data_IF_847105401487
#
_entry.id   IF_847105401487
#
_cell.length_a   1.000
_cell.length_b   1.000
_cell.length_c   1.000
_cell.angle_alpha   90.00
_cell.angle_beta   90.00
_cell.angle_gamma   90.00
#
_symmetry.space_group_name_H-M   'P 1'
#
loop_
_entity.id
_entity.type
_entity.pdbx_description
1 polymer ?
#
# COMPACT_ATOMS: atom_id res chain seq x y z
N UNK A 1 10.89 6.28 -8.34
CA UNK A 1 11.98 6.18 -8.91
C UNK A 1 13.01 5.81 -7.35
N UNK A 2 13.35 4.79 -7.00
CA UNK A 2 14.26 4.21 -6.17
C UNK A 2 15.98 5.06 -6.92
N UNK A 3 16.62 5.39 -5.66
CA UNK A 3 18.41 5.78 -6.34
C UNK A 3 18.82 4.85 -5.67
N UNK A 4 20.34 4.43 -6.37
CA UNK A 4 21.69 4.00 -5.98
C UNK A 4 22.41 4.31 -5.40
N UNK A 5 22.79 6.04 -5.13
CA UNK A 5 23.68 6.69 -4.47
C UNK A 5 23.24 8.06 -4.48
N UNK A 6 22.21 8.21 -3.10
CA UNK A 6 22.16 9.38 -2.92
C UNK A 6 22.69 10.66 -2.51
N UNK A 7 22.52 12.03 -3.43
CA UNK A 7 23.37 12.88 -3.24
C UNK A 7 23.90 13.63 -2.14
N UNK A 8 22.64 13.53 -1.24
CA UNK A 8 22.45 14.45 -0.02
C UNK A 8 22.20 13.72 1.49
N UNK A 9 21.94 12.11 1.01
CA UNK A 9 21.83 11.35 2.64
C UNK A 9 22.88 10.64 2.31
N UNK A 10 22.91 9.71 3.68
CA UNK A 10 24.15 8.73 4.11
C UNK A 10 23.03 7.41 3.32
N UNK A 11 24.14 6.13 2.98
CA UNK A 11 23.60 5.07 2.39
C UNK A 11 21.97 4.62 3.33
N UNK A 12 21.04 4.23 2.66
CA UNK A 12 20.33 3.33 2.96
C UNK A 12 20.41 2.26 3.53
N UNK A 13 20.18 1.48 4.87
CA UNK A 13 20.15 0.38 4.89
C UNK A 13 20.07 -0.81 4.46
N UNK A 14 18.66 -0.22 3.76
CA UNK A 14 18.37 -1.65 3.03
C UNK A 14 19.02 -1.48 1.97
N UNK A 15 19.32 -2.84 0.79
CA UNK A 15 20.10 -2.84 -0.74
C UNK A 15 19.39 -2.46 -1.62
N UNK A 16 19.69 -1.84 -3.08
CA UNK A 16 19.29 -1.26 -3.94
C UNK A 16 18.08 -2.80 -4.51
N UNK A 17 18.54 -3.37 -4.64
CA UNK A 17 17.65 -4.64 -4.76
C UNK A 17 16.47 -4.90 -3.83
N UNK A 18 16.55 -4.86 -2.41
CA UNK A 18 15.53 -4.68 -1.12
C UNK A 18 14.46 -3.38 -2.08
N UNK A 19 15.20 -2.61 -1.58
CA UNK A 19 14.54 -1.14 -2.09
C UNK A 19 13.35 -1.49 -3.62
N UNK A 20 14.17 -1.61 -4.37
CA UNK A 20 13.38 -1.98 -5.84
C UNK A 20 12.49 -3.35 -5.37
N UNK A 21 12.53 -4.31 -4.40
CA UNK A 21 11.47 -5.22 -4.17
C UNK A 21 10.21 -4.87 -3.53
N UNK A 22 10.66 -3.93 -2.49
CA UNK A 22 9.66 -3.59 -1.60
C UNK A 22 8.63 -2.51 -2.42
N UNK A 23 9.36 -1.64 -3.52
CA UNK A 23 8.66 -0.83 -4.17
C UNK A 23 7.67 -1.32 -5.14
N UNK A 24 8.49 -2.97 -5.62
CA UNK A 24 7.38 -3.56 -6.13
C UNK A 24 5.80 -4.44 -5.29
N UNK A 25 6.37 -4.51 -4.84
CA UNK A 25 5.06 -5.04 -3.73
C UNK A 25 4.22 -3.90 -3.68
N UNK A 26 4.86 -2.93 -3.26
CA UNK A 26 3.79 -1.40 -2.90
C UNK A 26 2.83 -1.57 -4.17
N UNK A 27 3.56 -1.27 -5.37
CA UNK A 27 2.61 -1.28 -6.54
C UNK A 27 2.23 -2.54 -7.03
N UNK A 28 2.14 -3.13 -6.65
CA UNK A 28 1.80 -5.10 -7.48
C UNK A 28 0.31 -4.66 -7.87
N UNK A 29 -0.28 -4.00 -6.98
CA UNK A 29 -1.84 -4.07 -6.99
C UNK A 29 -2.60 -2.49 -7.36
N UNK A 30 -2.01 -1.61 -7.95
CA UNK A 30 -1.96 -0.50 -8.33
C UNK A 30 -1.55 -0.24 -9.83
N UNK A 31 -2.50 -0.44 -10.79
CA UNK A 31 -2.14 -0.31 -12.79
C UNK A 31 -1.54 0.78 -12.96
N UNK A 32 -1.82 2.14 -12.23
CA UNK A 32 -1.48 3.55 -12.63
C UNK A 32 -0.02 3.27 -12.06
N UNK A 33 0.73 2.94 -11.55
CA UNK A 33 1.98 2.80 -11.31
C UNK A 33 2.75 1.83 -11.96
N UNK A 34 3.99 2.49 -12.13
CA UNK A 34 5.22 1.86 -12.91
C UNK A 34 6.63 2.11 -12.68
N UNK A 35 7.13 0.79 -11.78
CA UNK A 35 8.63 1.18 -11.52
C UNK A 35 9.79 1.80 -12.29
N UNK A 36 10.36 2.80 -12.05
CA UNK A 36 11.20 3.23 -12.78
C UNK A 36 12.75 3.01 -12.19
N UNK A 37 13.67 2.05 -12.85
CA UNK A 37 15.10 1.80 -11.80
C UNK A 37 16.18 2.48 -12.37
N UNK A 38 16.07 3.23 -13.64
CA UNK A 38 17.08 3.85 -14.26
C UNK A 38 18.34 4.36 -13.41
N UNK A 39 17.36 4.91 -12.59
CA UNK A 39 18.63 5.40 -10.93
C UNK A 39 19.53 4.18 -10.35
N UNK A 40 18.82 2.80 -10.49
CA UNK A 40 19.03 1.91 -9.40
C UNK A 40 20.43 1.46 -10.14
N UNK A 41 20.88 1.24 -11.12
CA UNK A 41 21.76 1.10 -12.46
C UNK A 41 23.01 2.18 -12.21
N UNK A 42 23.01 3.13 -12.06
CA UNK A 42 24.01 4.23 -12.02
C UNK A 42 24.89 4.22 -10.64
N UNK A 43 26.23 4.11 -10.82
CA UNK A 43 27.07 4.02 -10.05
C UNK A 43 27.37 5.54 -9.42
N UNK A 44 27.19 6.44 -9.93
CA UNK A 44 27.50 8.00 -9.78
C UNK A 44 25.84 8.47 -9.03
N UNK A 45 26.10 9.13 -8.29
CA UNK A 45 25.01 10.43 -7.46
C UNK A 45 23.67 10.38 -8.40
N UNK A 46 22.41 10.01 -8.18
CA UNK A 46 21.71 10.17 -9.45
C UNK A 46 20.77 12.03 -9.01
N UNK A 47 20.80 12.80 -9.95
CA UNK A 47 20.47 14.42 -9.59
C UNK A 47 19.38 13.96 -10.20
N UNK A 48 17.78 14.52 -9.89
CA UNK A 48 17.13 15.10 -10.03
C UNK A 48 16.96 15.35 -11.55
N UNK A 49 17.30 16.63 -11.99
CA UNK A 49 17.66 17.50 -13.25
C UNK A 49 18.03 16.06 -14.56
N UNK A 50 18.96 15.55 -13.71
CA UNK A 50 19.72 14.18 -15.37
C UNK A 50 18.59 13.66 -15.37
N UNK A 51 17.85 12.88 -14.68
CA UNK A 51 16.41 11.67 -14.57
C UNK A 51 15.15 12.28 -15.26
N UNK A 52 14.98 13.92 -15.26
CA UNK A 52 14.30 14.32 -15.52
C UNK A 52 14.15 14.94 -17.30
N UNK A 53 15.60 14.71 -17.70
CA UNK A 53 16.77 15.54 -18.93
C UNK A 53 16.08 14.41 -20.03
N UNK A 54 16.21 13.05 -18.94
CA UNK A 54 16.41 11.54 -19.77
C UNK A 54 14.78 10.98 -20.17
N UNK A 55 13.57 11.67 -18.80
CA UNK A 55 12.47 11.52 -19.49
C UNK A 55 11.59 12.32 -20.49
N UNK A 56 12.29 13.57 -20.39
CA UNK A 56 12.10 14.41 -21.43
C UNK A 56 12.13 14.36 -22.44
N UNK A 57 13.34 13.50 -22.66
CA UNK A 57 14.00 12.99 -24.10
C UNK A 57 13.35 11.73 -24.79
N UNK A 58 12.94 11.01 -23.60
CA UNK A 58 12.18 9.74 -24.04
C UNK A 58 10.44 10.06 -24.76
N UNK A 59 9.85 11.49 -23.71
CA UNK A 59 8.69 11.47 -23.90
C UNK A 59 7.99 12.73 -24.86
N UNK A 60 8.81 13.56 -25.33
CA UNK A 60 9.30 14.19 -26.45
C UNK A 60 8.71 15.40 -25.17
N UNK A 61 8.61 16.94 -26.34
CA UNK A 61 9.07 18.03 -25.33
C UNK A 61 7.57 18.40 -25.63
N UNK A 62 6.44 17.61 -25.67
CA UNK A 62 4.79 18.28 -25.71
C UNK A 62 4.56 17.48 -24.74
N UNK A 63 4.88 16.26 -23.86
CA UNK A 63 3.81 15.61 -22.98
C UNK A 63 4.57 16.52 -22.17
N UNK A 64 3.13 16.88 -21.39
CA UNK A 64 2.97 16.69 -19.33
C UNK A 64 3.70 16.03 -18.56
N UNK A 65 4.51 16.59 -17.56
CA UNK A 65 5.40 15.71 -17.53
C UNK A 65 4.75 16.48 -15.77
N UNK A 66 4.95 15.85 -14.82
CA UNK A 66 5.00 16.37 -12.98
C UNK A 66 5.90 15.69 -12.27
N UNK A 67 6.74 16.23 -11.73
CA UNK A 67 7.39 15.32 -10.21
C UNK A 67 6.73 15.82 -9.02
N UNK A 68 6.74 14.94 -8.37
CA UNK A 68 5.55 14.49 -7.15
C UNK A 68 6.83 15.29 -6.01
N UNK A 69 7.22 16.54 -5.22
CA UNK A 69 7.59 15.90 -3.93
C UNK A 69 7.15 16.68 -2.76
N UNK A 70 7.78 16.27 -1.38
CA UNK A 70 7.66 16.67 -0.38
C UNK A 70 7.40 18.55 -0.43
N UNK A 71 6.85 19.32 0.42
CA UNK A 71 6.90 20.58 1.04
C UNK A 71 8.45 20.99 1.49
N UNK A 72 8.90 19.84 2.44
CA UNK A 72 10.44 19.58 3.13
C UNK A 72 11.44 20.08 2.08
N UNK A 73 10.86 18.92 0.66
CA UNK A 73 12.04 19.08 -0.76
C UNK A 73 11.82 20.28 -1.55
N UNK A 74 10.43 21.19 -1.17
CA UNK A 74 10.20 22.47 -2.20
C UNK A 74 10.82 23.61 -0.94
N UNK A 75 11.06 23.41 0.24
CA UNK A 75 11.87 24.36 0.75
C UNK A 75 13.20 24.50 0.74
N UNK A 76 13.60 23.03 0.35
CA UNK A 76 14.89 22.80 0.00
C UNK A 76 15.70 22.90 -1.53
N UNK A 77 14.45 23.02 -2.18
CA UNK A 77 14.95 22.92 -3.87
C UNK A 77 15.95 23.94 -4.16
N UNK A 78 16.31 25.14 -3.62
CA UNK A 78 17.47 25.75 -4.40
C UNK A 78 18.54 25.26 -3.88
N UNK A 79 18.93 24.41 -3.06
CA UNK A 79 20.29 23.44 -3.04
C UNK A 79 20.21 22.16 -3.55
N UNK A 80 19.32 21.89 -4.68
CA UNK A 80 19.41 21.46 -5.47
C UNK A 80 20.42 20.82 -6.91
N UNK A 81 21.30 20.15 -7.39
CA UNK A 81 21.98 20.51 -8.71
C UNK A 81 20.95 21.10 -9.92
N UNK A 82 21.34 22.12 -10.13
CA UNK A 82 20.84 23.14 -11.46
C UNK A 82 19.25 22.83 -11.27
N UNK A 83 18.99 23.42 -10.21
CA UNK A 83 17.44 23.82 -9.21
C UNK A 83 16.13 24.21 -10.88
N UNK A 84 17.25 25.65 -10.86
CA UNK A 84 16.53 26.50 -11.98
C UNK A 84 16.30 26.00 -13.17
N UNK A 85 16.69 24.24 -13.70
CA UNK A 85 16.36 24.05 -14.91
C UNK A 85 15.44 23.08 -14.84
N UNK A 86 14.81 22.91 -13.42
CA UNK A 86 13.57 21.68 -12.90
C UNK A 86 12.16 22.03 -14.02
N UNK A 87 11.80 23.28 -13.30
CA UNK A 87 10.55 23.76 -14.01
C UNK A 87 10.97 23.79 -15.59
N UNK A 88 12.25 23.86 -16.33
CA UNK A 88 11.87 23.77 -17.88
C UNK A 88 11.77 22.25 -18.32
N UNK A 89 11.77 21.33 -17.94
CA UNK A 89 11.89 20.02 -17.76
C UNK A 89 10.24 19.65 -17.18
N UNK A 90 9.71 19.90 -16.25
CA UNK A 90 8.49 19.00 -16.00
C UNK A 90 7.62 20.23 -14.98
N UNK A 91 6.49 19.96 -14.35
CA UNK A 91 6.15 20.35 -13.78
C UNK A 91 6.42 20.12 -11.87
N UNK A 92 6.22 20.97 -10.89
CA UNK A 92 5.95 20.25 -9.50
C UNK A 92 4.86 20.01 -8.55
N UNK A 93 4.34 18.84 -8.35
CA UNK A 93 3.36 18.98 -7.64
C UNK A 93 3.80 18.57 -6.29
N UNK A 94 3.93 18.93 -5.66
CA UNK A 94 4.09 19.53 -4.25
C UNK A 94 3.06 19.06 -2.91
N UNK A 95 3.53 17.80 -2.39
CA UNK A 95 2.54 17.48 -1.09
C UNK A 95 3.17 17.82 0.11
N UNK A 96 1.82 18.26 0.95
CA UNK A 96 2.21 19.21 2.10
C UNK A 96 2.18 17.85 3.08
N UNK A 97 3.33 18.20 3.98
CA UNK A 97 3.49 17.77 5.24
C UNK A 97 3.51 18.43 6.41
N UNK A 98 3.15 17.84 7.52
CA UNK A 98 2.92 18.72 9.06
C UNK A 98 4.31 18.62 9.38
N UNK A 99 4.07 19.94 10.14
CA UNK A 99 5.56 20.82 10.77
C UNK A 99 5.93 20.98 9.66
N UNK A 100 5.58 21.43 8.56
CA UNK A 100 6.56 22.45 7.87
C UNK A 100 5.62 23.67 7.18
N UNK A 101 5.76 25.08 7.43
CA UNK A 101 5.12 25.96 6.69
C UNK A 101 5.30 26.76 5.61
N UNK A 102 4.84 26.81 4.79
CA UNK A 102 5.05 26.85 3.18
C UNK A 102 5.56 28.40 3.22
N UNK A 103 6.99 29.02 3.37
CA UNK A 103 7.28 29.99 3.40
C UNK A 103 9.17 29.60 2.82
N UNK A 104 9.33 30.18 1.69
CA UNK A 104 10.73 29.90 1.45
C UNK A 104 12.13 30.70 2.08
N UNK A 105 12.89 30.36 2.15
CA UNK A 105 13.96 30.96 3.21
C UNK A 105 14.72 31.95 2.81
N UNK A 106 14.53 32.77 1.57
CA UNK A 106 14.58 33.77 0.95
C UNK A 106 13.28 34.80 0.56
N UNK A 107 13.05 35.86 -0.16
CA UNK A 107 12.62 37.08 -0.40
C UNK A 107 12.24 36.26 -1.85
N UNK A 108 13.33 36.11 -2.45
CA UNK A 108 13.76 35.85 -3.94
C UNK A 108 12.85 34.51 -4.52
N UNK A 109 13.17 33.61 -3.73
CA UNK A 109 12.79 32.31 -3.59
C UNK A 109 11.18 32.61 -3.42
N UNK A 110 10.64 33.08 -2.49
CA UNK A 110 9.40 33.21 -2.87
C UNK A 110 8.52 34.07 -3.68
N UNK A 111 9.25 34.91 -4.45
CA UNK A 111 9.21 35.45 -5.50
C UNK A 111 9.22 34.85 -6.67
N UNK A 112 10.25 33.54 -6.68
CA UNK A 112 9.83 32.63 -7.53
C UNK A 112 8.79 31.27 -7.17
N UNK A 113 8.68 31.25 -6.46
CA UNK A 113 7.20 30.52 -5.92
C UNK A 113 6.22 31.10 -6.37
N UNK A 114 5.87 32.20 -6.01
CA UNK A 114 4.39 33.08 -6.37
C UNK A 114 4.55 33.76 -7.64
N UNK A 115 5.74 33.05 -8.46
CA UNK A 115 5.53 33.68 -10.39
C UNK A 115 5.19 32.36 -10.32
N UNK A 116 5.57 31.31 -10.38
CA UNK A 116 5.48 29.73 -10.92
C UNK A 116 4.09 29.18 -10.14
N UNK A 117 3.56 29.22 -9.20
CA UNK A 117 2.51 28.52 -8.44
C UNK A 117 1.46 28.29 -9.56
N UNK A 118 0.38 27.50 -9.38
CA UNK A 118 -0.74 27.36 -9.80
C UNK A 118 -1.87 26.75 -8.78
N UNK A 119 -3.05 27.00 -8.68
CA UNK A 119 -4.11 26.39 -8.34
C UNK A 119 -4.85 25.75 -9.03
N UNK A 120 -4.57 25.91 -10.39
CA UNK A 120 -5.98 24.96 -11.87
C UNK A 120 -4.66 23.64 -11.92
N UNK A 121 -5.67 22.74 -12.00
CA UNK A 121 -5.12 21.38 -11.84
C UNK A 121 -4.61 21.19 -13.72
N UNK A 122 -5.83 21.96 -14.17
CA UNK A 122 -5.84 21.59 -15.98
C UNK A 122 -4.52 22.07 -16.60
N UNK A 123 -4.16 23.49 -15.85
CA UNK A 123 -2.73 23.55 -16.69
C UNK A 123 -1.86 22.45 -16.47
N UNK A 124 -1.62 21.85 -15.74
CA UNK A 124 -0.72 20.63 -15.45
C UNK A 124 -0.85 19.82 -16.75
N UNK A 125 -2.02 19.77 -17.53
CA UNK A 125 -2.48 19.22 -17.99
C UNK A 125 -2.60 19.54 -20.03
N UNK A 126 -2.51 20.99 -19.80
CA UNK A 126 -2.32 21.43 -20.89
C UNK A 126 -1.08 21.62 -21.49
N UNK A 127 -0.18 22.46 -20.33
CA UNK A 127 1.32 22.77 -20.48
C UNK A 127 2.42 21.64 -20.55
N UNK A 128 3.61 21.75 -20.92
CA UNK A 128 4.17 19.95 -20.79
C UNK A 128 5.14 20.47 -19.30
N UNK A 129 5.28 21.53 -19.18
CA UNK A 129 6.29 22.51 -17.80
C UNK A 129 6.05 23.65 -17.25
N UNK A 130 6.86 23.48 -15.93
CA UNK A 130 6.75 25.44 -15.76
C UNK A 130 5.97 25.79 -14.59
N UNK A 131 5.02 24.77 -14.13
CA UNK A 131 4.51 25.30 -12.77
C UNK A 131 4.77 24.41 -11.83
N UNK A 132 4.77 24.92 -10.21
CA UNK A 132 4.09 24.60 -9.17
C UNK A 132 2.57 24.39 -8.82
N UNK A 133 2.20 23.35 -8.26
CA UNK A 133 1.10 23.35 -7.52
C UNK A 133 1.22 22.74 -6.27
N UNK A 134 0.68 23.02 -5.45
CA UNK A 134 0.48 22.85 -4.18
C UNK A 134 -1.14 21.96 -4.02
N UNK A 135 -0.43 20.57 -3.86
CA UNK A 135 -1.78 19.75 -3.45
C UNK A 135 -2.30 19.66 -2.39
N UNK A 136 -3.74 19.51 -2.24
CA UNK A 136 -4.26 19.51 -0.81
C UNK A 136 -4.59 17.85 -0.74
N UNK A 137 -3.67 16.89 -0.20
CA UNK A 137 -3.60 15.58 0.30
C UNK A 137 -3.57 15.61 1.17
N UNK A 138 -4.74 14.34 2.23
CA UNK A 138 -4.72 13.82 3.28
C UNK A 138 -3.40 13.94 3.75
N UNK A 139 -3.35 14.01 5.57
CA UNK A 139 -1.95 14.55 5.83
C UNK A 139 -1.70 12.94 6.62
N UNK A 140 -0.65 12.22 6.53
CA UNK A 140 -0.47 11.11 7.91
C UNK A 140 0.67 11.02 8.14
N UNK A 141 0.85 10.85 9.44
CA UNK A 141 1.99 10.90 10.27
C UNK A 141 2.62 9.74 10.40
N UNK A 142 2.81 9.53 8.91
CA UNK A 142 3.68 7.99 9.08
C UNK A 142 5.50 8.77 8.30
N UNK A 143 6.49 7.97 8.82
CA UNK A 143 7.93 8.61 8.77
C UNK A 143 8.29 7.07 8.74
N UNK A 144 9.29 6.84 8.01
CA UNK A 144 10.33 5.62 8.03
C UNK A 144 11.48 5.73 9.34
N UNK A 145 11.25 6.33 9.82
CA UNK A 145 12.02 5.84 10.96
C UNK A 145 11.02 5.90 12.51
N UNK A 146 9.76 5.87 12.22
CA UNK A 146 8.49 5.30 13.16
C UNK A 146 8.57 3.89 12.78
N UNK A 147 8.83 3.84 11.51
CA UNK A 147 8.06 2.23 10.80
C UNK A 147 9.47 1.55 11.54
N UNK A 148 10.97 2.05 11.43
CA UNK A 148 12.20 1.12 11.58
C UNK A 148 12.20 0.69 13.36
N UNK A 149 11.58 1.83 14.09
CA UNK A 149 11.51 1.25 15.54
C UNK A 149 10.48 0.73 15.81
N UNK A 150 9.18 0.63 15.67
CA UNK A 150 7.95 -0.59 15.38
C UNK A 150 9.09 -1.53 15.01
N UNK A 151 9.60 -1.79 13.46
CA UNK A 151 10.12 -2.96 13.66
C UNK A 151 10.89 -4.16 14.36
N UNK A 152 11.87 -2.98 14.90
CA UNK A 152 13.01 -3.02 15.64
C UNK A 152 12.56 -3.92 17.72
N UNK A 153 10.93 -3.43 17.64
CA UNK A 153 10.31 -3.63 18.73
C UNK A 153 9.57 -4.66 18.61
N UNK A 154 9.59 -5.78 17.86
CA UNK A 154 8.28 -6.14 17.71
C UNK A 154 7.09 -6.06 17.30
N UNK A 155 6.80 -4.75 17.33
CA UNK A 155 5.25 -4.28 17.04
C UNK A 155 4.84 -4.22 15.74
N UNK A 156 3.51 -4.27 15.09
CA UNK A 156 2.60 -4.42 14.15
C UNK A 156 2.99 -2.89 13.32
N UNK A 157 3.57 -3.07 12.04
CA UNK A 157 3.75 -1.81 11.16
C UNK A 157 2.14 -2.08 10.18
N UNK A 158 1.66 -2.74 9.94
CA UNK A 158 0.50 -3.05 9.25
C UNK A 158 -1.09 -1.99 9.09
N UNK A 159 -0.74 -0.86 9.79
CA UNK A 159 -1.49 0.45 10.13
C UNK A 159 -0.39 1.54 9.02
N UNK A 160 0.83 1.35 8.75
CA UNK A 160 1.79 1.86 8.03
C UNK A 160 2.44 1.97 6.95
N UNK A 161 2.08 0.29 6.98
CA UNK A 161 2.78 -0.03 5.07
C UNK A 161 1.44 -0.15 4.20
N UNK A 162 1.74 -0.32 2.80
CA UNK A 162 1.14 -0.92 2.26
C UNK A 162 1.02 -2.01 2.43
N UNK A 163 -0.28 -2.78 2.39
CA UNK A 163 -0.54 -4.32 2.11
C UNK A 163 0.43 -5.02 1.42
N UNK A 164 1.34 -6.21 2.00
CA UNK A 164 1.95 -6.94 1.09
C UNK A 164 1.64 -7.35 -0.10
N UNK A 165 2.11 -7.59 -1.08
CA UNK A 165 1.69 -7.33 -2.25
C UNK A 165 1.31 -8.96 -2.73
N UNK A 166 1.15 -9.65 -1.75
CA UNK A 166 0.77 -10.89 -2.51
C UNK A 166 -0.30 -10.89 -0.94
N UNK A 167 -1.53 -10.35 -1.27
CA UNK A 167 -2.60 -10.38 -1.04
C UNK A 167 -3.12 -11.90 -1.86
N UNK A 168 -2.95 -12.86 -0.55
CA UNK A 168 -3.91 -13.74 -1.50
C UNK A 168 -5.41 -13.71 -1.36
N UNK A 169 -5.87 -13.64 -2.90
CA UNK A 169 -6.68 -13.12 -3.63
C UNK A 169 -7.75 -14.36 -4.07
N UNK A 170 -9.21 -14.30 -4.01
CA UNK A 170 -9.76 -15.57 -4.77
C UNK A 170 -9.72 -16.97 -4.64
N UNK A 171 -8.65 -17.69 -5.55
CA UNK A 171 -8.92 -19.08 -5.74
C UNK A 171 -7.48 -19.51 -4.13
N UNK A 172 -6.33 -18.29 -4.20
CA UNK A 172 -5.34 -18.58 -3.95
C UNK A 172 -5.96 -18.30 -2.24
N UNK A 173 -6.22 -17.44 -1.80
CA UNK A 173 -6.78 -17.40 -0.86
C UNK A 173 -7.65 -18.37 -0.06
N UNK A 174 -8.74 -18.93 -0.97
CA UNK A 174 -9.89 -19.92 -0.47
C UNK A 174 -8.81 -21.39 -0.45
N UNK A 175 -8.18 -21.55 -0.65
CA UNK A 175 -6.75 -22.56 -0.79
C UNK A 175 -6.24 -22.51 0.35
N UNK A 176 -5.51 -21.32 0.65
CA UNK A 176 -4.67 -20.79 1.86
C UNK A 176 -5.73 -21.02 3.21
N UNK A 177 -6.77 -20.59 3.02
CA UNK A 177 -7.77 -20.60 3.93
C UNK A 177 -8.26 -21.78 4.60
N UNK A 178 -8.26 -23.04 3.48
CA UNK A 178 -8.87 -24.33 3.28
C UNK A 178 -7.63 -24.82 4.04
N UNK A 179 -6.14 -24.86 3.88
CA UNK A 179 -5.02 -25.55 4.56
C UNK A 179 -4.89 -25.35 6.02
N UNK A 180 -5.29 -23.61 6.44
CA UNK A 180 -5.01 -23.73 7.59
C UNK A 180 -5.78 -24.23 8.54
N UNK A 181 -7.26 -24.48 8.06
CA UNK A 181 -8.64 -25.18 8.87
C UNK A 181 -8.19 -26.98 8.75
N UNK A 182 -7.60 -26.91 7.69
CA UNK A 182 -7.30 -28.49 7.47
C UNK A 182 -5.81 -28.68 8.49
N UNK A 183 -4.94 -28.27 8.79
CA UNK A 183 -3.85 -27.87 9.68
C UNK A 183 -4.54 -28.63 11.38
N UNK A 184 -5.73 -27.77 11.55
CA UNK A 184 -6.00 -28.83 13.26
C UNK A 184 -7.10 -29.86 12.79
N UNK A 185 -7.55 -30.60 11.91
CA UNK A 185 -8.07 -31.59 11.82
C UNK A 185 -9.97 -31.01 11.98
N UNK A 186 -10.27 -30.13 11.22
CA UNK A 186 -11.52 -29.74 10.89
C UNK A 186 -12.37 -30.87 10.00
N UNK A 187 -13.88 -31.00 10.15
CA UNK A 187 -13.99 -32.12 9.50
C UNK A 187 -15.08 -31.09 8.75
N UNK A 188 -15.84 -32.01 7.43
CA UNK A 188 -16.92 -31.64 6.59
C UNK A 188 -16.71 -30.04 5.61
N UNK A 189 -15.25 -29.95 5.61
CA UNK A 189 -14.56 -27.80 4.62
C UNK A 189 -15.21 -28.13 3.64
N UNK A 190 -16.20 -27.07 3.07
CA UNK A 190 -16.52 -26.74 1.62
C UNK A 190 -16.72 -25.32 2.05
N UNK A 191 -16.39 -25.37 0.27
CA UNK A 191 -16.07 -23.79 0.30
C UNK A 191 -17.12 -23.72 -0.82
N UNK A 192 -18.36 -22.75 -1.03
CA UNK A 192 -19.26 -22.13 -1.90
C UNK A 192 -18.61 -20.75 -2.40
N UNK A 193 -18.75 -20.53 -3.60
CA UNK A 193 -18.82 -19.64 -4.93
C UNK A 193 -19.89 -19.02 -4.44
N UNK A 194 -20.09 -17.74 -3.49
CA UNK A 194 -21.46 -16.66 -3.84
C UNK A 194 -21.00 -15.82 -4.38
N UNK A 195 -20.36 -15.41 -5.60
CA UNK A 195 -20.00 -14.11 -6.28
C UNK A 195 -21.17 -14.07 -7.22
N UNK A 196 -21.73 -12.46 -6.80
CA UNK A 196 -22.75 -12.47 -7.54
C UNK A 196 -24.35 -12.80 -6.83
N UNK A 197 -24.16 -13.81 -5.64
CA UNK A 197 -25.52 -13.63 -5.06
C UNK A 197 -25.06 -13.45 -3.88
N UNK A 198 -23.88 -13.21 -3.07
CA UNK A 198 -23.95 -12.45 -1.79
C UNK A 198 -23.01 -11.14 -2.57
N UNK A 199 -23.73 -10.04 -1.12
CA UNK A 199 -23.45 -8.46 -1.65
C UNK A 199 -22.26 -8.00 -0.54
N UNK A 200 -22.06 -9.49 0.39
CA UNK A 200 -20.80 -8.76 1.45
C UNK A 200 -19.72 -10.00 1.18
N UNK A 201 -19.37 -10.94 0.53
CA UNK A 201 -18.74 -11.64 0.23
C UNK A 201 -18.12 -12.37 -1.30
N UNK A 202 -17.31 -13.17 -1.56
CA UNK A 202 -17.40 -14.09 -2.54
C UNK A 202 -17.34 -15.26 -2.67
N UNK A 203 -16.85 -15.72 -1.36
CA UNK A 203 -17.03 -17.20 -1.05
C UNK A 203 -17.30 -17.08 0.81
N UNK A 204 -18.21 -18.42 0.79
CA UNK A 204 -17.86 -18.63 2.15
C UNK A 204 -17.16 -20.72 1.86
N UNK A 205 -16.59 -20.24 3.68
CA UNK A 205 -16.25 -21.61 4.25
C UNK A 205 -17.03 -21.94 5.26
N UNK A 206 -17.20 -23.43 5.28
CA UNK A 206 -17.93 -24.27 6.24
C UNK A 206 -17.24 -24.81 6.94
N UNK A 207 -17.13 -25.19 7.70
CA UNK A 207 -16.69 -26.12 8.55
C UNK A 207 -16.94 -26.90 9.47
N UNK A 208 -16.86 -27.78 10.44
CA UNK A 208 -17.06 -28.47 11.28
C UNK A 208 -15.55 -28.49 12.82
N UNK A 209 -16.06 -28.04 13.86
CA UNK A 209 -15.54 -28.52 14.85
C UNK A 209 -16.24 -29.62 15.72
N UNK A 210 -15.28 -30.43 15.75
CA UNK A 210 -15.43 -31.89 17.28
C UNK A 210 -16.22 -31.32 18.66
N UNK A 211 -15.83 -30.35 19.30
CA UNK A 211 -16.18 -29.40 20.48
C UNK A 211 -15.91 -28.19 20.41
N UNK A 212 -16.41 -27.25 21.71
CA UNK A 212 -16.46 -25.82 21.30
C UNK A 212 -14.89 -25.37 21.61
N UNK A 213 -14.07 -26.11 22.22
CA UNK A 213 -12.61 -26.06 22.15
C UNK A 213 -11.94 -26.04 20.66
N UNK A 214 -12.39 -26.70 20.49
CA UNK A 214 -11.55 -27.35 18.98
C UNK A 214 -12.47 -26.10 17.84
N UNK A 215 -13.53 -25.67 17.59
CA UNK A 215 -14.15 -24.64 16.98
C UNK A 215 -13.26 -23.20 17.38
N UNK A 216 -13.35 -23.17 18.56
CA UNK A 216 -12.33 -22.27 19.21
C UNK A 216 -11.09 -21.88 18.74
N UNK A 217 -10.41 -23.05 18.41
CA UNK A 217 -8.99 -23.57 18.42
C UNK A 217 -8.87 -23.22 16.42
N UNK A 218 -10.01 -23.56 15.82
CA UNK A 218 -9.63 -23.36 14.19
C UNK A 218 -10.01 -21.74 14.32
N UNK A 219 -10.53 -21.33 14.63
CA UNK A 219 -11.01 -20.01 14.46
C UNK A 219 -9.86 -19.38 14.72
N UNK A 220 -9.17 -19.28 15.79
CA UNK A 220 -8.16 -18.65 16.48
C UNK A 220 -6.41 -18.82 15.72
N UNK A 221 -6.98 -20.29 15.22
CA UNK A 221 -5.57 -20.91 13.77
C UNK A 221 -5.58 -19.95 12.22
N UNK A 222 -6.71 -20.18 12.06
CA UNK A 222 -7.33 -18.87 10.69
C UNK A 222 -7.26 -17.54 11.07
N UNK A 223 -7.29 -17.09 12.05
CA UNK A 223 -7.38 -15.02 12.14
C UNK A 223 -5.66 -15.16 12.16
N UNK A 224 -4.89 -16.05 13.01
CA UNK A 224 -3.84 -15.66 13.66
C UNK A 224 -2.87 -15.75 12.14
N UNK A 225 -2.96 -17.24 11.28
CA UNK A 225 -2.45 -17.38 9.93
C UNK A 225 -2.67 -16.37 8.76
N UNK A 226 -4.00 -15.86 8.96
CA UNK A 226 -4.39 -14.88 8.01
C UNK A 226 -3.56 -13.37 8.23
N UNK A 227 -3.15 -13.30 9.62
CA UNK A 227 -2.78 -11.94 10.10
C UNK A 227 -0.67 -12.37 9.54
N UNK A 228 -0.31 -13.84 9.76
CA UNK A 228 0.92 -13.50 9.56
C UNK A 228 1.56 -13.28 7.92
N UNK A 229 0.34 -13.54 6.80
CA UNK A 229 0.04 -13.25 5.79
C UNK A 229 -0.57 -12.06 5.07
N UNK A 230 -0.51 -11.15 6.24
CA UNK A 230 -0.80 -9.28 6.17
C UNK A 230 -2.57 -9.51 6.09
N UNK A 231 -3.03 -10.49 5.84
CA UNK A 231 -4.87 -10.54 6.33
C UNK A 231 -5.22 -9.98 7.84
N UNK A 232 -5.68 -9.01 8.10
CA UNK A 232 -6.52 -8.24 9.02
C UNK A 232 -7.85 -8.74 8.89
N UNK A 233 -8.51 -10.00 9.82
CA UNK A 233 -10.20 -10.07 9.77
C UNK A 233 -10.84 -8.99 10.13
N UNK A 234 -11.34 -8.27 9.26
CA UNK A 234 -12.35 -6.96 9.25
C UNK A 234 -13.45 -7.58 10.20
N UNK A 235 -13.83 -8.65 10.96
CA UNK A 235 -14.63 -9.08 12.26
C UNK A 235 -14.40 -10.35 12.49
N UNK A 236 -14.29 -10.76 13.91
CA UNK A 236 -14.59 -11.84 14.43
C UNK A 236 -15.58 -11.98 15.51
N UNK A 237 -17.02 -13.04 15.24
CA UNK A 237 -18.11 -13.05 15.82
C UNK A 237 -18.24 -14.36 16.60
N UNK A 238 -18.90 -14.76 17.70
CA UNK A 238 -18.95 -15.66 18.05
C UNK A 238 -18.35 -16.41 19.37
N UNK A 239 -16.79 -16.28 19.24
CA UNK A 239 -16.30 -16.27 20.31
C UNK A 239 -17.01 -16.86 21.50
N UNK A 240 -17.63 -16.29 21.88
CA UNK A 240 -18.21 -16.66 23.69
C UNK A 240 -19.17 -17.84 23.64
N UNK A 241 -20.04 -17.95 22.15
CA UNK A 241 -20.55 -18.67 22.37
C UNK A 241 -20.55 -20.52 21.79
N UNK A 242 -19.05 -20.63 21.05
CA UNK A 242 -18.26 -21.72 21.10
C UNK A 242 -18.91 -22.79 20.03
N UNK A 243 -19.92 -22.74 19.67
CA UNK A 243 -21.01 -23.27 18.61
C UNK A 243 -20.46 -22.96 17.38
N UNK A 244 -20.47 -21.86 17.37
CA UNK A 244 -20.58 -21.31 15.82
C UNK A 244 -19.64 -19.89 15.95
N UNK A 245 -18.82 -20.08 15.39
CA UNK A 245 -17.57 -18.78 15.26
C UNK A 245 -17.43 -18.08 13.88
N UNK A 246 -18.10 -17.35 13.51
CA UNK A 246 -17.52 -16.42 12.50
C UNK A 246 -16.28 -15.66 12.29
N UNK A 247 -15.62 -15.68 11.00
CA UNK A 247 -13.60 -14.62 10.74
C UNK A 247 -14.72 -14.48 9.55
N UNK A 248 -14.45 -12.76 9.50
CA UNK A 248 -14.98 -11.94 8.06
C UNK A 248 -13.44 -11.71 7.91
N UNK A 249 -13.16 -12.11 6.70
CA UNK A 249 -12.07 -11.71 5.76
C UNK A 249 -11.69 -11.48 4.62
N UNK A 250 -13.22 -10.57 4.28
CA UNK A 250 -13.91 -10.02 3.20
C UNK A 250 -14.13 -10.08 1.94
N UNK A 251 -13.16 -11.04 1.06
CA UNK A 251 -13.25 -11.85 0.10
C UNK A 251 -13.79 -13.14 0.60
N UNK A 252 -13.39 -13.48 1.50
CA UNK A 252 -14.31 -14.94 2.11
C UNK A 252 -14.73 -14.71 3.25
N UNK A 253 -15.80 -15.49 4.06
CA UNK A 253 -16.13 -15.73 5.26
C UNK A 253 -16.27 -17.24 5.71
N UNK A 254 -15.29 -17.01 7.09
CA UNK A 254 -15.51 -18.49 7.26
C UNK A 254 -16.35 -18.81 8.35
N UNK A 255 -17.00 -20.10 8.38
CA UNK A 255 -17.90 -20.71 9.09
C UNK A 255 -17.79 -21.84 9.84
N UNK A 256 -16.97 -21.57 11.10
CA UNK A 256 -16.88 -22.66 12.03
C UNK A 256 -17.49 -22.83 13.24
N UNK A 257 -18.48 -24.41 13.14
CA UNK A 257 -19.65 -24.77 13.80
C UNK A 257 -19.75 -26.20 14.00
N UNK A 258 -19.86 -26.22 15.40
CA UNK A 258 -20.55 -27.57 15.91
C UNK A 258 -21.36 -28.39 14.98
N UNK A 259 -21.61 -30.00 15.20
CA UNK A 259 -22.19 -30.41 13.83
C UNK A 259 -24.04 -30.21 13.98
N UNK A 260 -24.26 -30.12 15.57
CA UNK A 260 -25.22 -29.40 15.29
C UNK A 260 -26.32 -28.43 15.16
N UNK A 261 -25.11 -27.19 15.44
CA UNK A 261 -25.36 -25.90 14.66
C UNK A 261 -25.33 -26.08 13.38
N UNK A 262 -24.47 -26.60 12.47
CA UNK A 262 -24.42 -27.06 10.69
C UNK A 262 -25.90 -27.66 10.52
N UNK A 263 -25.79 -28.55 11.04
CA UNK A 263 -27.12 -29.17 10.86
C UNK A 263 -28.70 -28.32 11.33
N UNK A 264 -28.51 -27.59 12.12
CA UNK A 264 -29.80 -26.50 12.36
C UNK A 264 -29.96 -25.49 11.91
N UNK A 265 -28.86 -24.85 11.07
CA UNK A 265 -29.00 -23.86 10.04
C UNK A 265 -28.64 -23.65 8.36
N UNK A 266 -27.83 -25.24 8.47
CA UNK A 266 -27.90 -25.62 6.92
C UNK A 266 -27.54 -24.40 5.77
N UNK A 267 -26.42 -23.88 6.29
CA UNK A 267 -25.99 -22.73 5.65
C UNK A 267 -25.82 -23.10 4.18
N UNK A 268 -25.19 -24.14 3.86
CA UNK A 268 -24.86 -24.82 2.92
C UNK A 268 -26.60 -24.78 1.67
N UNK A 269 -27.44 -24.76 2.24
CA UNK A 269 -28.92 -24.78 1.32
C UNK A 269 -29.17 -23.09 1.14
N UNK A 270 -28.05 -22.18 1.81
CA UNK A 270 -28.84 -20.85 0.79
C UNK A 270 -28.20 -20.29 -0.05
N UNK A 271 -27.22 -20.78 0.04
CA UNK A 271 -26.31 -20.77 -1.44
C UNK A 271 -25.90 -21.29 -2.77
N UNK A 272 -26.53 -22.85 -2.46
CA UNK A 272 -26.58 -23.85 -3.23
C UNK A 272 -27.89 -23.70 -4.46
#
# INVERSE_FOLDING_TARGET
MPNNVPPHRPQPEASSAQRKEMIELAIANHPLFTLDDRELTRTTPSWTVETLEQLRAELGPKQPLAFIIGQDSLLSLHRWHRWETLLTLCHLLVTQRPGYPLTMETPEQQAWLDENVTDAVETLHQQPAGKVFLAQTPLYDISATTIRHRLENHQSCDDLLPPDGEHLQGKALQDFIVDKIDDLKAQDIIAIDVKGKSSITDCMVICTGTSNRHVMSIAEHVVQSSREVGLSPMGVKGINASDWVVVDLGEIIVHVMQEESRQLYELEKLWS
#
